data_IF_595959171037
#
_entry.id   IF_595959171037
#
_cell.length_a   1.000
_cell.length_b   1.000
_cell.length_c   1.000
_cell.angle_alpha   90.00
_cell.angle_beta   90.00
_cell.angle_gamma   90.00
#
_symmetry.space_group_name_H-M   'P 1'
#
loop_
_entity.id
_entity.type
_entity.pdbx_description
1 polymer ?
#
# COMPACT_ATOMS: atom_id res chain seq x y z
N UNK A 1 23.39 -14.36 68.10
CA UNK A 1 23.11 -12.99 66.87
C UNK A 1 22.39 -14.41 65.83
N UNK A 2 21.76 -14.18 65.62
CA UNK A 2 20.52 -14.91 64.47
C UNK A 2 20.56 -14.04 63.20
N UNK A 3 21.77 -14.68 62.29
CA UNK A 3 21.79 -13.83 60.88
C UNK A 3 20.48 -14.23 60.16
N UNK A 4 19.74 -13.41 60.13
CA UNK A 4 18.70 -12.84 59.33
C UNK A 4 19.47 -12.82 57.91
N UNK A 5 19.28 -14.04 57.23
CA UNK A 5 19.10 -14.47 55.68
C UNK A 5 18.36 -13.32 55.20
N UNK A 6 18.53 -12.24 54.77
CA UNK A 6 17.51 -11.52 53.87
C UNK A 6 17.16 -12.11 52.16
N UNK A 7 16.70 -13.18 52.43
CA UNK A 7 15.85 -13.78 51.21
C UNK A 7 14.96 -13.12 50.55
N UNK A 8 15.40 -12.81 49.68
CA UNK A 8 15.26 -11.70 47.83
C UNK A 8 13.56 -12.64 47.83
N UNK A 9 12.85 -11.03 48.06
CA UNK A 9 11.66 -11.14 48.03
C UNK A 9 10.67 -11.96 47.36
N UNK A 10 10.43 -13.18 47.18
CA UNK A 10 9.56 -13.93 46.21
C UNK A 10 8.67 -13.53 45.65
N UNK A 11 8.05 -12.66 45.84
CA UNK A 11 7.03 -11.45 45.31
C UNK A 11 7.94 -10.49 44.22
N UNK A 12 8.78 -10.59 44.39
CA UNK A 12 9.61 -9.14 43.12
C UNK A 12 9.89 -10.38 42.08
N UNK A 13 10.76 -11.10 42.25
CA UNK A 13 10.85 -12.06 41.66
C UNK A 13 9.82 -12.78 40.11
N UNK A 14 8.07 -12.61 40.80
CA UNK A 14 7.36 -12.86 40.01
C UNK A 14 6.36 -11.98 39.43
N UNK A 15 6.31 -10.80 40.22
CA UNK A 15 6.41 -9.26 39.44
C UNK A 15 7.32 -8.99 38.29
N UNK A 16 8.90 -9.44 38.34
CA UNK A 16 9.02 -9.13 36.89
C UNK A 16 9.09 -9.96 35.88
N UNK A 17 9.01 -11.62 36.34
CA UNK A 17 8.71 -12.34 35.47
C UNK A 17 7.19 -12.15 34.47
N UNK A 18 6.61 -12.06 35.40
CA UNK A 18 5.31 -11.56 34.70
C UNK A 18 5.37 -10.12 33.99
N UNK A 19 6.01 -9.10 34.22
CA UNK A 19 6.44 -8.12 33.01
C UNK A 19 7.29 -8.26 31.83
N UNK A 20 7.97 -9.24 32.17
CA UNK A 20 8.49 -10.42 30.75
C UNK A 20 7.79 -10.92 30.35
N UNK A 21 6.95 -11.68 30.96
CA UNK A 21 5.67 -12.32 29.95
C UNK A 21 4.59 -11.69 29.07
N UNK A 22 4.71 -10.07 29.89
CA UNK A 22 3.72 -9.02 28.91
C UNK A 22 4.36 -8.65 28.05
N UNK A 23 5.69 -8.26 27.81
CA UNK A 23 6.62 -7.43 27.01
C UNK A 23 6.77 -8.46 25.81
N UNK A 24 6.89 -9.91 25.84
CA UNK A 24 7.10 -10.79 24.84
C UNK A 24 5.51 -10.81 24.40
N UNK A 25 4.55 -10.96 24.51
CA UNK A 25 3.14 -10.62 24.31
C UNK A 25 2.96 -9.20 23.44
N UNK A 26 3.63 -8.56 24.04
CA UNK A 26 3.50 -7.29 23.39
C UNK A 26 4.31 -7.47 21.85
N UNK A 27 5.60 -7.74 22.10
CA UNK A 27 6.29 -7.57 20.43
C UNK A 27 5.73 -8.71 19.78
N UNK A 28 5.28 -9.92 20.22
CA UNK A 28 4.45 -10.98 19.24
C UNK A 28 3.57 -10.05 18.68
N UNK A 29 2.68 -9.25 19.11
CA UNK A 29 1.65 -8.40 18.53
C UNK A 29 2.33 -7.25 17.41
N UNK A 30 3.45 -6.97 17.77
CA UNK A 30 4.07 -5.94 16.94
C UNK A 30 4.10 -6.97 15.65
N UNK A 31 4.99 -7.87 15.95
CA UNK A 31 5.08 -8.71 14.82
C UNK A 31 4.25 -9.10 14.14
N UNK A 32 3.06 -9.75 14.22
CA UNK A 32 1.54 -10.06 13.50
C UNK A 32 1.62 -8.65 12.84
N UNK A 33 1.06 -7.69 13.62
CA UNK A 33 0.76 -6.42 12.62
C UNK A 33 1.48 -5.68 11.63
N UNK A 34 3.07 -5.89 12.02
CA UNK A 34 4.05 -5.28 11.24
C UNK A 34 3.62 -6.60 9.88
N UNK A 35 3.95 -7.74 9.89
CA UNK A 35 3.50 -8.45 8.68
C UNK A 35 2.22 -8.13 8.12
N UNK A 36 1.27 -7.89 8.88
CA UNK A 36 0.13 -7.78 8.15
C UNK A 36 0.06 -5.94 7.46
N UNK A 37 0.81 -5.13 7.90
CA UNK A 37 1.26 -3.67 7.06
C UNK A 37 2.28 -4.05 5.65
N UNK A 38 3.07 -4.91 6.59
CA UNK A 38 3.98 -5.67 5.26
C UNK A 38 2.93 -5.86 4.00
N UNK A 39 2.22 -6.56 3.56
CA UNK A 39 1.55 -7.62 3.22
C UNK A 39 0.45 -6.45 2.29
N UNK A 40 -0.27 -5.43 3.13
CA UNK A 40 -1.01 -4.14 2.49
C UNK A 40 0.47 -3.63 2.19
N UNK A 41 1.00 -3.02 2.17
CA UNK A 41 2.76 -2.01 1.26
C UNK A 41 2.49 -3.10 -0.07
N UNK A 42 2.88 -4.21 0.16
CA UNK A 42 3.04 -4.98 -1.21
C UNK A 42 2.09 -4.90 -2.45
N UNK A 43 0.25 -5.42 -1.82
CA UNK A 43 -0.41 -5.51 -2.51
C UNK A 43 -1.01 -3.57 -3.05
N UNK A 44 -0.36 -2.80 -2.38
CA UNK A 44 -0.50 -1.31 -2.66
C UNK A 44 0.49 -1.28 -3.73
N UNK A 45 2.13 -1.50 -3.70
CA UNK A 45 2.92 -1.67 -4.57
C UNK A 45 2.56 -2.25 -6.03
N UNK A 46 1.51 -2.86 -6.37
CA UNK A 46 1.15 -3.42 -7.13
C UNK A 46 -0.20 -2.81 -7.97
N UNK A 47 -0.97 -2.48 -7.24
CA UNK A 47 -2.08 -1.01 -7.39
C UNK A 47 -1.22 -0.19 -8.30
N UNK A 48 -0.13 0.78 -7.44
CA UNK A 48 0.65 1.72 -8.19
C UNK A 48 0.95 1.34 -9.76
N UNK A 49 1.55 0.18 -9.88
CA UNK A 49 2.78 -0.50 -10.89
C UNK A 49 0.90 -0.37 -11.84
N UNK A 50 -0.12 -1.02 -12.05
CA UNK A 50 -0.61 -0.52 -12.46
C UNK A 50 -1.74 0.37 -13.02
N UNK A 51 -1.71 1.44 -12.25
CA UNK A 51 -2.29 2.36 -11.86
C UNK A 51 -1.05 3.24 -13.20
N UNK A 52 0.24 3.21 -12.57
CA UNK A 52 0.99 3.54 -13.55
C UNK A 52 0.93 3.07 -15.46
N UNK A 53 0.76 1.39 -15.27
CA UNK A 53 0.64 1.46 -16.63
C UNK A 53 -0.55 1.48 -17.49
N UNK A 54 -1.76 1.66 -16.60
CA UNK A 54 -2.60 2.58 -17.54
C UNK A 54 -2.53 3.90 -17.94
N UNK A 55 -1.50 4.52 -17.13
CA UNK A 55 -1.34 5.98 -18.11
C UNK A 55 -0.50 5.85 -18.55
N UNK A 56 0.82 5.34 -18.70
CA UNK A 56 1.40 5.12 -19.84
C UNK A 56 0.80 4.36 -21.42
N UNK A 57 -0.24 3.25 -21.19
CA UNK A 57 -0.85 2.56 -21.98
C UNK A 57 -2.03 3.42 -22.91
N UNK A 58 -2.04 3.97 -22.24
CA UNK A 58 -3.41 5.11 -22.88
C UNK A 58 -2.52 6.19 -23.69
N UNK A 59 -1.74 6.95 -23.04
CA UNK A 59 -0.66 7.79 -24.16
C UNK A 59 -0.55 6.81 -25.62
N UNK A 60 0.07 5.45 -25.48
CA UNK A 60 0.23 4.49 -26.71
C UNK A 60 -0.82 4.30 -27.36
N UNK A 61 -2.06 4.13 -26.71
CA UNK A 61 -3.08 3.40 -27.85
C UNK A 61 -3.33 4.98 -28.17
N UNK A 62 -3.57 6.18 -28.03
CA UNK A 62 -3.75 7.53 -28.54
C UNK A 62 -3.29 7.60 -29.70
N UNK A 63 -1.73 7.48 -29.67
CA UNK A 63 -1.24 7.57 -30.61
C UNK A 63 -0.98 6.47 -31.78
N UNK A 64 -0.74 5.02 -31.25
CA UNK A 64 -1.69 4.61 -32.39
C UNK A 64 -2.97 5.12 -33.52
N UNK A 65 -3.63 5.13 -32.32
CA UNK A 65 -5.07 5.66 -33.13
C UNK A 65 -4.80 6.93 -34.15
N UNK A 66 -4.18 7.80 -33.49
CA UNK A 66 -3.96 8.97 -34.46
C UNK A 66 -3.28 8.84 -35.85
N UNK A 67 -2.75 7.75 -35.50
CA UNK A 67 -1.51 7.21 -36.59
C UNK A 67 -1.96 6.58 -37.60
N UNK A 68 -3.90 5.83 -37.08
CA UNK A 68 -4.30 4.97 -37.95
C UNK A 68 -3.99 3.34 -38.04
N UNK A 69 -2.85 3.55 -36.61
CA UNK A 69 -3.00 2.21 -36.18
C UNK A 69 -4.40 1.41 -35.17
N UNK A 70 -5.35 1.14 -35.50
CA UNK A 70 -5.94 0.53 -34.79
C UNK A 70 -5.35 -1.09 -33.61
N UNK A 71 -6.34 -0.93 -32.12
CA UNK A 71 -5.11 -1.76 -31.05
C UNK A 71 -6.71 -1.94 -30.61
N UNK A 72 -7.31 -2.41 -30.91
CA UNK A 72 -8.63 -2.99 -29.30
C UNK A 72 -8.38 -4.12 -28.66
N UNK A 73 -7.26 -4.65 -28.70
CA UNK A 73 -6.59 -5.63 -27.89
C UNK A 73 -5.57 -4.49 -26.44
N UNK A 74 -5.32 -3.53 -27.05
CA UNK A 74 -4.85 -2.84 -25.95
C UNK A 74 -5.97 -1.85 -25.08
N UNK A 75 -7.19 -1.68 -26.00
CA UNK A 75 -8.39 -1.31 -25.39
C UNK A 75 -8.81 -2.17 -24.66
N UNK A 76 -9.08 -3.58 -24.76
CA UNK A 76 -9.35 -4.76 -23.56
C UNK A 76 -8.48 -4.93 -22.23
N UNK A 77 -7.56 -4.82 -22.58
CA UNK A 77 -6.10 -4.43 -21.77
C UNK A 77 -5.76 -3.67 -20.88
N UNK A 78 -7.02 -2.29 -21.31
CA UNK A 78 -6.73 -1.12 -20.23
C UNK A 78 -8.08 -1.01 -19.38
N UNK A 79 -8.92 -1.59 -20.54
CA UNK A 79 -10.39 -2.43 -19.59
C UNK A 79 -10.27 -2.90 -18.15
N UNK A 80 -9.90 -4.41 -18.67
CA UNK A 80 -9.34 -5.25 -18.18
C UNK A 80 -8.45 -4.71 -16.63
N UNK A 81 -7.41 -3.73 -16.78
CA UNK A 81 -7.27 -3.51 -15.43
C UNK A 81 -7.84 -2.26 -14.37
N UNK A 82 -8.51 -1.13 -15.42
CA UNK A 82 -9.42 -0.33 -14.63
C UNK A 82 -10.68 -1.01 -13.69
N UNK A 83 -10.81 -2.52 -15.00
CA UNK A 83 -12.19 -2.79 -13.86
C UNK A 83 -11.28 -3.74 -12.60
N UNK A 84 -10.31 -4.48 -12.64
CA UNK A 84 -9.26 -5.17 -11.53
C UNK A 84 -9.05 -3.53 -10.58
N UNK A 85 -8.54 -2.56 -11.11
CA UNK A 85 -8.22 -1.66 -9.85
C UNK A 85 -9.80 -1.47 -9.11
N UNK A 86 -10.88 -1.65 -10.05
CA UNK A 86 -11.64 -0.56 -8.71
C UNK A 86 -12.86 -1.75 -8.45
N UNK A 87 -12.77 -3.16 -9.16
CA UNK A 87 -13.66 -3.50 -8.38
C UNK A 87 -12.92 -5.42 -7.86
N UNK A 88 -11.55 -5.88 -7.74
CA UNK A 88 -10.89 -6.49 -7.67
C UNK A 88 -11.31 -7.76 -8.92
N UNK A 89 -11.56 -7.53 -9.52
CA UNK A 89 -11.96 -8.24 -10.56
C UNK A 89 -10.92 -8.37 -11.93
N UNK A 90 -10.34 -10.04 -12.31
CA UNK A 90 -9.41 -10.54 -13.01
C UNK A 90 -8.70 -11.10 -12.37
N UNK A 91 -7.29 -10.83 -13.31
CA UNK A 91 -6.13 -11.71 -13.05
C UNK A 91 -5.02 -11.71 -12.52
N UNK A 92 -5.23 -10.16 -11.84
CA UNK A 92 -3.92 -9.25 -12.10
C UNK A 92 -3.66 -8.98 -10.49
N UNK A 93 -4.37 -9.84 -9.23
CA UNK A 93 -4.60 -9.95 -8.31
C UNK A 93 -4.08 -8.61 -7.62
N UNK A 94 -5.18 -7.60 -7.85
CA UNK A 94 -5.49 -6.50 -7.24
C UNK A 94 -5.70 -5.93 -6.17
N UNK A 95 -5.05 -5.67 -5.09
CA UNK A 95 -5.98 -5.09 -3.24
C UNK A 95 -6.81 -3.97 -3.71
N UNK A 96 -8.09 -4.02 -3.09
CA UNK A 96 -8.70 -2.45 -2.95
C UNK A 96 -7.72 -1.61 -2.36
N UNK A 97 -7.76 -0.34 -2.48
CA UNK A 97 -7.22 0.61 -1.53
C UNK A 97 -8.12 1.20 -0.60
N UNK A 98 -7.97 1.09 0.73
CA UNK A 98 -8.80 1.76 1.66
C UNK A 98 -9.07 3.45 1.81
N UNK A 99 -8.58 3.93 0.34
CA UNK A 99 -8.15 5.29 0.37
C UNK A 99 -9.00 6.17 -0.08
N UNK A 100 -9.94 7.33 0.49
CA UNK A 100 -11.00 7.86 -0.18
C UNK A 100 -10.36 8.79 -1.46
N UNK A 101 -9.35 9.28 -1.13
CA UNK A 101 -8.83 10.28 -2.52
C UNK A 101 -8.53 9.61 -3.50
N UNK A 102 -7.80 8.37 -3.50
CA UNK A 102 -7.27 7.23 -4.24
C UNK A 102 -8.53 6.64 -5.48
N UNK A 103 -9.67 6.47 -4.48
CA UNK A 103 -11.00 6.30 -4.94
C UNK A 103 -12.01 6.87 -5.89
N UNK A 104 -11.87 8.15 -5.10
CA UNK A 104 -12.54 9.26 -5.88
C UNK A 104 -11.70 9.87 -7.14
N UNK A 105 -10.82 9.82 -6.80
CA UNK A 105 -9.56 9.97 -8.33
C UNK A 105 -9.54 8.80 -9.62
N UNK A 106 -10.12 7.46 -8.86
CA UNK A 106 -9.87 6.67 -9.66
C UNK A 106 -11.24 6.18 -10.54
N UNK A 107 -12.46 6.94 -9.67
CA UNK A 107 -13.70 7.03 -10.39
C UNK A 107 -13.93 7.51 -11.60
N UNK A 108 -13.44 8.93 -11.80
CA UNK A 108 -13.52 9.81 -12.32
C UNK A 108 -12.53 9.65 -13.51
N UNK A 109 -11.27 9.04 -13.28
CA UNK A 109 -10.31 8.87 -14.48
C UNK A 109 -11.17 7.48 -15.36
N UNK A 110 -11.88 6.62 -14.84
CA UNK A 110 -12.85 5.07 -15.60
C UNK A 110 -14.06 5.65 -16.25
N UNK A 111 -14.45 7.21 -15.34
CA UNK A 111 -15.82 7.25 -16.31
C UNK A 111 -14.98 8.48 -17.48
N UNK A 112 -13.90 8.89 -17.09
CA UNK A 112 -13.25 9.67 -18.36
C UNK A 112 -12.83 8.94 -19.49
N UNK A 113 -12.48 7.86 -18.95
CA UNK A 113 -12.19 6.54 -20.43
C UNK A 113 -12.87 6.01 -20.97
N UNK A 114 -14.36 6.22 -20.53
CA UNK A 114 -15.24 6.12 -21.38
C UNK A 114 -15.54 6.83 -22.49
N UNK A 115 -15.37 8.17 -21.99
CA UNK A 115 -15.72 9.34 -23.07
C UNK A 115 -13.88 9.57 -24.14
N UNK A 116 -13.04 8.54 -23.57
CA UNK A 116 -12.14 8.51 -24.42
C UNK A 116 -12.43 7.48 -25.14
N UNK A 117 -12.73 6.20 -25.23
CA UNK A 117 -12.93 5.38 -26.08
C UNK A 117 -13.71 5.50 -27.10
N UNK A 118 -15.00 6.69 -26.74
CA UNK A 118 -15.97 7.11 -27.61
C UNK A 118 -15.23 8.00 -28.49
N UNK A 119 -14.52 9.15 -28.48
CA UNK A 119 -13.28 9.77 -29.44
C UNK A 119 -12.45 8.73 -30.02
N UNK A 120 -11.88 7.73 -29.39
CA UNK A 120 -11.45 6.90 -30.58
C UNK A 120 -12.30 6.75 -31.59
N UNK A 121 -13.08 6.07 -30.95
CA UNK A 121 -14.12 5.50 -32.61
C UNK A 121 -14.51 6.71 -33.58
N UNK A 122 -14.75 7.85 -33.02
CA UNK A 122 -14.71 9.43 -33.91
C UNK A 122 -13.15 9.48 -34.76
N UNK A 123 -12.16 9.71 -33.98
CA UNK A 123 -10.62 9.38 -34.87
C UNK A 123 -10.80 8.39 -35.63
N UNK A 124 -11.24 7.00 -35.64
CA UNK A 124 -11.51 6.02 -36.67
C UNK A 124 -12.37 6.12 -37.52
N UNK A 125 -13.32 6.70 -37.64
CA UNK A 125 -14.27 7.22 -38.78
C UNK A 125 -14.64 8.52 -39.60
N UNK A 126 -13.49 9.69 -38.56
CA UNK A 126 -13.05 10.72 -39.43
C UNK A 126 -11.83 11.62 -39.54
N UNK A 127 -10.84 10.55 -38.82
CA UNK A 127 -9.79 11.18 -38.66
C UNK A 127 -9.37 12.21 -37.31
N UNK A 128 -8.12 12.10 -36.68
CA UNK A 128 -7.69 12.70 -35.54
C UNK A 128 -7.83 14.42 -35.68
N UNK A 129 -8.01 15.25 -37.10
CA UNK A 129 -7.92 16.44 -37.23
C UNK A 129 -9.39 17.22 -37.07
N UNK A 130 -10.39 15.91 -37.06
CA UNK A 130 -11.61 16.70 -36.42
C UNK A 130 -12.39 16.43 -35.07
N UNK A 131 -11.45 15.97 -34.01
CA UNK A 131 -11.33 15.73 -32.85
C UNK A 131 -10.97 16.38 -31.91
N UNK A 132 -11.10 16.05 -30.85
CA UNK A 132 -10.33 16.75 -29.27
C UNK A 132 -9.54 15.48 -28.87
N UNK A 133 -8.93 14.52 -29.69
CA UNK A 133 -8.74 13.67 -28.91
C UNK A 133 -7.30 13.60 -28.41
N UNK A 134 -6.54 14.63 -28.81
CA UNK A 134 -5.43 15.17 -28.66
C UNK A 134 -5.71 15.73 -26.80
N UNK A 135 -6.39 16.72 -26.82
CA UNK A 135 -6.90 17.36 -25.52
C UNK A 135 -7.35 16.77 -24.42
N UNK A 136 -8.14 15.56 -25.18
CA UNK A 136 -9.04 14.99 -23.81
C UNK A 136 -7.66 13.29 -23.51
N UNK A 137 -6.63 13.34 -24.29
CA UNK A 137 -5.30 12.23 -23.93
C UNK A 137 -4.65 12.84 -22.94
N UNK A 138 -4.40 14.17 -23.06
CA UNK A 138 -4.06 15.07 -21.95
C UNK A 138 -4.37 15.09 -20.82
N UNK A 139 -5.83 15.42 -20.45
CA UNK A 139 -6.69 15.70 -19.51
C UNK A 139 -6.64 14.01 -18.86
N UNK A 140 -6.80 13.21 -19.24
CA UNK A 140 -6.38 11.44 -18.98
C UNK A 140 -5.47 11.68 -18.31
N UNK A 141 -4.65 11.75 -19.01
CA UNK A 141 -2.72 11.68 -18.38
C UNK A 141 -2.67 12.26 -17.41
N UNK A 142 -3.76 13.17 -17.08
CA UNK A 142 -3.60 14.09 -15.98
C UNK A 142 -4.61 13.75 -14.58
N UNK A 143 -5.50 12.96 -15.08
CA UNK A 143 -6.26 12.41 -14.23
C UNK A 143 -5.55 10.86 -13.73
N UNK A 144 -5.21 10.37 -14.54
CA UNK A 144 -4.24 9.02 -14.27
C UNK A 144 -2.96 9.23 -13.80
N UNK A 145 -2.13 10.44 -13.62
CA UNK A 145 -1.63 10.82 -12.61
C UNK A 145 -1.82 11.42 -11.40
N UNK A 146 -2.90 11.89 -11.56
CA UNK A 146 -3.24 12.16 -9.55
C UNK A 146 -3.82 10.74 -9.03
N UNK A 147 -4.19 10.05 -10.03
CA UNK A 147 -4.74 8.38 -9.58
C UNK A 147 -3.38 7.82 -8.98
N UNK A 148 -2.22 7.38 -9.55
CA UNK A 148 -1.36 7.29 -9.36
C UNK A 148 -0.41 7.80 -7.53
N UNK A 149 -0.38 9.04 -7.86
CA UNK A 149 -0.10 9.93 -6.62
C UNK A 149 -1.07 9.94 -5.22
N UNK A 150 -2.00 9.79 -5.43
CA UNK A 150 -3.09 9.08 -4.56
C UNK A 150 -2.74 7.89 -3.94
N UNK A 151 -2.34 7.13 -5.14
CA UNK A 151 -2.21 5.93 -4.59
C UNK A 151 -0.50 5.71 -3.66
N UNK A 152 0.37 6.11 -4.01
CA UNK A 152 1.74 6.29 -3.16
C UNK A 152 1.45 7.25 -2.26
N UNK A 153 0.87 8.42 -2.00
CA UNK A 153 0.62 8.91 -0.57
C UNK A 153 -0.37 8.14 0.24
N UNK A 154 -1.09 7.21 -0.34
CA UNK A 154 -1.76 6.26 0.87
C UNK A 154 -0.19 4.76 1.23
N UNK A 155 0.75 4.68 0.04
CA UNK A 155 1.98 3.99 -0.02
C UNK A 155 2.71 4.43 1.06
N UNK A 156 2.84 5.16 1.48
CA UNK A 156 3.87 6.36 2.55
C UNK A 156 3.32 6.50 3.86
N UNK A 157 1.80 6.58 3.79
CA UNK A 157 1.20 6.36 5.05
C UNK A 157 1.39 5.10 5.92
N UNK A 158 0.81 3.78 5.22
CA UNK A 158 1.20 2.78 5.66
C UNK A 158 2.93 2.83 5.72
N UNK A 159 4.22 3.02 4.94
CA UNK A 159 5.10 3.00 5.56
C UNK A 159 5.55 3.42 6.89
N UNK A 160 5.19 4.67 7.01
CA UNK A 160 5.33 5.76 8.08
C UNK A 160 4.64 4.42 9.40
N UNK A 161 3.55 4.06 9.15
CA UNK A 161 2.92 2.94 10.20
C UNK A 161 4.12 2.11 10.63
N UNK A 162 4.37 1.24 8.99
CA UNK A 162 5.48 0.43 9.59
C UNK A 162 6.81 0.39 10.60
N UNK A 163 6.91 1.59 10.21
CA UNK A 163 8.53 2.48 10.85
C UNK A 163 7.63 2.56 12.40
N UNK A 164 6.70 3.48 12.48
CA UNK A 164 6.23 3.45 14.17
C UNK A 164 6.31 2.16 14.91
N UNK A 165 5.95 1.12 14.12
CA UNK A 165 5.72 -0.54 15.10
C UNK A 165 7.45 -0.89 15.30
N UNK A 166 8.43 -0.25 14.54
CA UNK A 166 10.12 -1.03 14.50
C UNK A 166 10.23 -0.40 15.53
N UNK A 167 10.17 1.03 15.22
CA UNK A 167 10.54 1.75 16.42
C UNK A 167 10.07 1.76 17.94
N UNK A 168 9.12 1.21 17.51
CA UNK A 168 8.63 0.76 19.09
C UNK A 168 8.46 -1.05 19.37
N UNK A 169 8.74 -1.69 18.51
CA UNK A 169 9.14 -2.76 19.18
C UNK A 169 10.83 -3.04 19.19
N UNK A 170 11.61 -1.85 19.00
CA UNK A 170 12.92 -1.78 19.30
C UNK A 170 12.59 -1.43 20.35
N UNK A 171 11.84 -0.59 21.12
CA UNK A 171 12.19 -0.14 22.19
C UNK A 171 11.64 -1.25 23.43
N UNK A 172 10.60 -1.79 22.77
CA UNK A 172 9.95 -3.25 24.08
C UNK A 172 11.19 -4.39 24.11
N UNK A 173 11.93 -4.68 22.89
CA UNK A 173 12.70 -5.38 23.03
C UNK A 173 14.36 -5.12 23.73
N UNK A 174 14.57 -3.85 24.09
CA UNK A 174 15.61 -2.85 24.77
C UNK A 174 15.36 -3.22 26.26
N UNK A 175 13.82 -2.89 26.37
CA UNK A 175 13.51 -2.97 28.33
C UNK A 175 13.49 -4.54 28.62
N UNK A 176 13.22 -5.30 27.63
CA UNK A 176 13.46 -6.78 27.90
C UNK A 176 14.79 -7.36 27.81
N UNK A 177 15.77 -6.76 26.98
CA UNK A 177 17.02 -7.25 27.42
C UNK A 177 17.51 -6.64 28.83
N UNK A 178 17.35 -5.46 29.20
CA UNK A 178 17.89 -4.56 30.51
C UNK A 178 16.71 -5.15 31.47
N UNK A 179 16.26 -5.74 31.47
CA UNK A 179 15.01 -6.81 32.80
C UNK A 179 16.01 -8.12 32.63
N UNK A 180 16.48 -8.73 31.36
CA UNK A 180 16.99 -9.92 31.82
C UNK A 180 18.61 -9.72 32.74
N UNK A 181 19.23 -8.47 31.82
CA UNK A 181 20.28 -8.22 32.39
C UNK A 181 20.45 -7.90 34.28
N UNK A 182 19.33 -6.98 34.78
CA UNK A 182 18.70 -6.66 36.16
C UNK A 182 19.00 -8.34 36.47
N UNK A 183 17.94 -9.03 35.94
CA UNK A 183 17.55 -10.62 36.88
C UNK A 183 18.39 -11.17 36.89
N UNK A 184 19.94 -11.25 36.04
CA UNK A 184 21.27 -12.29 35.88
C UNK A 184 22.27 -11.45 37.17
N UNK A 185 22.07 -9.85 37.33
CA UNK A 185 22.73 -9.61 38.40
C UNK A 185 22.37 -9.62 39.14
N UNK A 186 21.01 -9.98 40.06
CA UNK A 186 21.06 -10.58 41.18
C UNK A 186 21.15 -11.15 41.26
N UNK A 187 20.84 -12.50 40.29
CA UNK A 187 20.96 -13.71 40.77
C UNK A 187 22.32 -14.19 40.95
N UNK A 188 23.34 -13.68 40.70
CA UNK A 188 24.72 -13.73 40.87
C UNK A 188 25.58 -13.06 42.31
N UNK A 189 24.53 -12.33 43.15
CA UNK A 189 24.94 -11.65 44.20
C UNK A 189 23.98 -12.97 45.21
#
# INVERSE_FOLDING_TARGET
MINREIRPDRKNKNIISMIQSCLVLILVVFIIFMMIQITRLQGTARVINYAGLVRGATQRLVKLEITGSRNDELIKYLDDILSGLRYQDGHYDLVKLHDKEYQDKLQIQSEYWEKLKIEIEAVRSGGYQNTDIVNMSETYFHMADETVFAAENYSEKIAVEIRTIELLSALDMLCLVILIIIQTLTAMK
#
